data_IF_439525239306
#
_entry.id   IF_439525239306
#
_cell.length_a   1.000
_cell.length_b   1.000
_cell.length_c   1.000
_cell.angle_alpha   90.00
_cell.angle_beta   90.00
_cell.angle_gamma   90.00
#
_symmetry.space_group_name_H-M   'P 1'
#
loop_
_entity.id
_entity.type
_entity.pdbx_description
1 polymer ?
#
# COMPACT_ATOMS: atom_id res chain seq x y z
N UNK A 1 4.65 18.63 -5.63
CA UNK A 1 3.21 18.84 -6.36
C UNK A 1 3.07 17.78 -6.85
N UNK A 2 2.12 16.63 -6.04
CA UNK A 2 1.29 15.67 -6.16
C UNK A 2 0.71 16.33 -6.96
N UNK A 3 -0.69 15.27 -6.83
CA UNK A 3 -2.11 15.43 -7.03
C UNK A 3 -3.05 14.78 -6.32
N UNK A 4 -4.27 15.36 -5.98
CA UNK A 4 -5.09 14.15 -5.03
C UNK A 4 -5.14 13.07 -5.69
N UNK A 5 -5.04 11.67 -5.27
CA UNK A 5 -4.89 10.69 -5.56
C UNK A 5 -5.71 9.50 -4.95
N UNK A 6 -6.45 8.78 -5.05
CA UNK A 6 -6.94 7.36 -4.72
C UNK A 6 -6.06 6.10 -4.69
N UNK A 7 -5.57 5.58 -3.99
CA UNK A 7 -5.12 4.60 -4.19
C UNK A 7 -5.83 2.96 -3.93
N UNK A 8 -6.18 2.54 -4.92
CA UNK A 8 -6.67 1.01 -5.15
C UNK A 8 -5.71 -0.06 -4.49
N UNK A 9 -5.47 -0.93 -3.54
CA UNK A 9 -5.18 -1.93 -2.90
C UNK A 9 -4.87 -3.15 -2.56
N UNK A 10 -4.89 -4.35 -3.11
CA UNK A 10 -4.74 -5.50 -2.38
C UNK A 10 -3.51 -6.15 -1.00
N UNK A 11 -3.79 -6.65 -0.06
CA UNK A 11 -2.63 -6.61 1.14
C UNK A 11 -3.11 -6.52 2.19
N UNK A 12 -1.95 -5.88 2.84
CA UNK A 12 -1.96 -5.49 4.78
C UNK A 12 -1.96 -4.18 4.58
N UNK A 13 -2.48 -3.99 5.49
CA UNK A 13 -2.34 -2.04 6.09
C UNK A 13 -1.59 -2.01 7.35
N UNK A 14 -0.60 -1.11 7.55
CA UNK A 14 -0.11 -1.20 8.99
C UNK A 14 -0.52 0.60 9.20
N UNK A 15 -0.84 0.99 10.35
CA UNK A 15 -0.62 2.32 10.76
C UNK A 15 0.76 2.85 11.46
N UNK A 16 1.29 3.80 10.61
CA UNK A 16 3.06 3.79 11.76
C UNK A 16 2.77 5.08 12.25
N UNK A 17 3.25 5.00 13.90
CA UNK A 17 2.74 6.68 13.89
C UNK A 17 4.40 6.85 14.79
N UNK A 18 5.36 5.75 15.46
CA UNK A 18 6.47 5.91 15.59
C UNK A 18 7.29 6.63 14.95
N UNK A 19 7.97 7.37 15.28
CA UNK A 19 9.13 8.62 14.27
C UNK A 19 10.27 8.06 13.26
N UNK A 20 11.10 6.87 14.51
CA UNK A 20 11.74 5.72 13.89
C UNK A 20 11.58 4.82 13.12
N UNK A 21 10.07 4.42 12.63
CA UNK A 21 9.62 4.04 11.90
C UNK A 21 9.08 4.32 10.60
N UNK A 22 9.14 5.58 10.31
CA UNK A 22 8.37 6.54 9.98
C UNK A 22 9.54 7.43 8.87
N UNK A 23 10.93 7.62 9.92
CA UNK A 23 12.18 7.48 9.33
C UNK A 23 12.96 6.69 8.48
N UNK A 24 12.57 5.41 9.09
CA UNK A 24 13.18 4.18 8.46
C UNK A 24 12.42 3.63 7.05
N UNK A 25 11.31 4.03 6.95
CA UNK A 25 10.31 4.18 5.94
C UNK A 25 10.76 5.16 4.42
N UNK A 26 11.35 6.44 5.20
CA UNK A 26 11.79 7.36 4.14
C UNK A 26 13.12 7.21 3.98
N UNK A 27 13.83 6.40 4.47
CA UNK A 27 15.27 5.92 3.94
C UNK A 27 14.84 4.67 3.43
N UNK A 28 13.74 3.48 3.39
CA UNK A 28 13.72 2.01 2.86
C UNK A 28 14.46 0.79 3.59
N UNK A 29 15.00 1.37 4.90
CA UNK A 29 15.13 0.45 5.71
C UNK A 29 14.36 -0.49 6.80
N UNK A 30 13.07 -0.15 6.97
CA UNK A 30 11.92 -1.05 7.67
C UNK A 30 12.07 -1.96 7.09
N UNK A 31 12.15 -2.92 8.51
CA UNK A 31 12.33 -4.42 7.94
C UNK A 31 10.97 -4.94 7.48
N UNK A 32 9.55 -4.18 7.06
CA UNK A 32 8.71 -4.96 6.24
C UNK A 32 8.90 -4.31 4.69
N UNK A 33 9.38 -3.23 4.78
CA UNK A 33 9.74 -3.12 2.95
C UNK A 33 10.89 -4.13 2.73
N UNK A 34 11.77 -4.44 3.71
CA UNK A 34 12.89 -5.48 3.28
C UNK A 34 12.50 -7.04 3.24
N UNK A 35 11.14 -7.53 4.10
CA UNK A 35 10.31 -8.31 3.70
C UNK A 35 9.75 -8.89 2.84
N UNK A 36 8.92 -7.22 2.33
CA UNK A 36 8.21 -7.02 1.29
C UNK A 36 8.96 -7.28 0.00
N UNK A 37 9.66 -6.79 -0.09
CA UNK A 37 11.18 -6.92 -1.42
C UNK A 37 11.67 -8.05 -1.85
N UNK A 38 11.86 -9.11 -0.61
CA UNK A 38 12.77 -10.28 -0.70
C UNK A 38 11.14 -11.47 -1.34
N UNK A 39 9.76 -10.64 -1.33
CA UNK A 39 8.81 -11.66 -1.19
C UNK A 39 8.25 -11.30 -3.07
N UNK A 40 9.11 -10.28 -3.65
CA UNK A 40 8.27 -9.52 -4.62
C UNK A 40 7.32 -9.05 -4.34
N UNK A 41 7.11 -8.38 -2.90
CA UNK A 41 5.34 -7.53 -3.18
C UNK A 41 5.80 -6.14 -2.99
N UNK A 42 4.99 -5.80 -3.60
CA UNK A 42 4.96 -4.08 -3.88
C UNK A 42 4.40 -3.27 -2.32
N UNK A 43 4.82 -1.88 -2.17
CA UNK A 43 4.67 -1.15 -1.00
C UNK A 43 4.11 -0.05 -1.50
N UNK A 44 3.35 0.62 -0.82
CA UNK A 44 2.80 1.70 -1.28
C UNK A 44 3.26 2.65 0.60
N UNK A 45 3.63 3.69 0.48
CA UNK A 45 3.34 4.14 1.70
C UNK A 45 3.24 5.46 2.00
N UNK A 46 2.95 6.69 3.15
CA UNK A 46 2.59 7.85 2.65
C UNK A 46 1.81 8.65 4.10
N UNK A 47 1.80 9.64 3.98
CA UNK A 47 0.94 10.74 4.71
C UNK A 47 -0.37 10.67 4.80
N UNK A 48 -1.34 10.44 4.57
CA UNK A 48 -2.81 9.53 4.57
C UNK A 48 -3.61 10.88 5.23
N UNK A 49 -3.21 11.93 5.99
CA UNK A 49 -4.30 12.85 6.64
C UNK A 49 -4.46 13.81 5.14
N UNK A 50 -5.73 14.32 5.48
CA UNK A 50 -6.63 15.49 4.85
C UNK A 50 -6.61 16.35 5.57
N UNK A 51 -6.54 16.57 6.67
CA UNK A 51 -6.59 18.16 7.88
C UNK A 51 -4.92 18.15 8.20
N UNK A 52 -4.37 17.84 7.41
CA UNK A 52 -2.77 18.61 7.65
C UNK A 52 -2.37 17.69 9.07
N UNK A 53 -2.52 16.81 9.75
CA UNK A 53 -1.93 15.71 10.80
C UNK A 53 -1.21 14.90 10.04
N UNK A 54 -0.86 13.63 10.78
CA UNK A 54 0.27 12.61 10.86
C UNK A 54 -0.60 11.71 10.69
N UNK A 55 -1.01 10.75 9.67
CA UNK A 55 -1.62 10.01 9.24
C UNK A 55 -0.79 8.88 8.51
N UNK A 56 0.38 8.57 8.77
CA UNK A 56 0.85 7.54 8.18
C UNK A 56 0.78 5.88 7.62
N UNK A 57 0.39 5.98 6.77
CA UNK A 57 0.38 4.49 6.44
C UNK A 57 1.43 3.74 5.89
N UNK A 58 0.89 2.26 5.77
CA UNK A 58 2.28 1.41 5.00
C UNK A 58 1.49 0.14 4.44
N UNK A 59 1.13 0.25 2.89
CA UNK A 59 0.76 -0.91 2.58
C UNK A 59 1.71 -1.60 2.01
N UNK A 60 1.43 -3.15 2.29
CA UNK A 60 2.16 -4.44 1.37
C UNK A 60 1.72 -5.64 0.97
N UNK A 61 1.32 -5.50 -0.49
CA UNK A 61 0.41 -6.28 -1.47
C UNK A 61 0.97 -6.19 -2.19
N UNK A 62 -0.19 -5.84 -3.33
CA UNK A 62 -0.39 -5.49 -5.03
C UNK A 62 -1.08 -3.62 -5.21
N UNK A 63 0.19 -3.21 -5.46
CA UNK A 63 -1.20 -1.61 -5.84
C UNK A 63 -2.13 -2.43 -7.28
N UNK A 64 -3.44 -2.19 -7.18
CA UNK A 64 -4.41 -2.09 -8.07
C UNK A 64 -4.52 -0.78 -8.87
N UNK A 65 -4.49 0.15 -8.72
CA UNK A 65 -4.53 1.44 -9.03
C UNK A 65 -3.90 2.80 -8.30
N UNK A 66 -3.54 3.79 -8.91
CA UNK A 66 -3.82 4.97 -8.26
C UNK A 66 -4.66 5.72 -9.33
N UNK A 67 -6.07 5.98 -8.86
CA UNK A 67 -6.84 6.57 -9.48
C UNK A 67 -6.89 8.69 -9.27
N UNK A 68 -6.52 9.49 -9.98
CA UNK A 68 -6.15 10.74 -9.74
C UNK A 68 -5.84 11.85 -11.09
N UNK A 69 -5.32 12.62 -11.21
CA UNK A 69 -4.53 13.53 -12.25
C UNK A 69 -3.41 12.90 -12.74
N UNK A 70 -2.66 12.11 -11.85
CA UNK A 70 -1.58 11.94 -12.29
C UNK A 70 -1.60 10.76 -12.68
N UNK A 71 -2.62 9.65 -12.15
CA UNK A 71 -2.76 8.62 -12.09
C UNK A 71 -3.66 8.22 -13.76
N UNK A 72 -4.65 6.89 -13.71
CA UNK A 72 -5.81 6.42 -14.16
C UNK A 72 -6.49 7.24 -14.13
N UNK A 73 -7.52 7.57 -14.92
CA UNK A 73 -9.07 7.95 -14.46
C UNK A 73 -9.68 7.01 -14.46
N UNK A 74 -9.88 5.72 -14.74
CA UNK A 74 -10.77 4.58 -14.01
C UNK A 74 -10.11 3.16 -14.49
N UNK A 75 -10.51 2.38 -14.02
CA UNK A 75 -9.75 0.91 -13.83
C UNK A 75 -10.82 0.14 -13.68
N UNK A 76 -10.72 -1.01 -14.11
CA UNK A 76 -11.42 -2.19 -14.31
C UNK A 76 -10.30 -3.31 -14.31
N UNK A 77 -11.63 -4.39 -13.44
CA UNK A 77 -10.66 -5.23 -13.03
C UNK A 77 -11.50 -6.60 -13.19
N UNK A 78 -11.17 -7.40 -14.16
CA UNK A 78 -12.39 -8.63 -14.10
C UNK A 78 -12.52 -9.72 -12.79
N UNK A 79 -13.23 -9.71 -12.27
CA UNK A 79 -13.20 -11.40 -10.78
C UNK A 79 -12.24 -11.88 -11.41
N UNK A 80 -12.16 -12.74 -13.09
CA UNK A 80 -10.89 -13.62 -12.77
C UNK A 80 -9.76 -13.13 -12.43
N UNK A 81 -8.89 -11.61 -12.76
CA UNK A 81 -7.76 -10.53 -12.75
C UNK A 81 -7.78 -10.69 -11.27
N UNK A 82 -8.61 -10.27 -10.23
CA UNK A 82 -8.45 -9.91 -8.96
C UNK A 82 -8.48 -11.15 -8.55
N UNK A 83 -9.22 -12.64 -8.39
CA UNK A 83 -8.94 -13.31 -8.12
C UNK A 83 -7.49 -14.35 -7.83
N UNK A 84 -6.84 -14.32 -9.40
CA UNK A 84 -5.54 -14.01 -9.35
C UNK A 84 -4.31 -13.27 -8.91
N UNK A 85 -4.95 -11.96 -8.41
CA UNK A 85 -3.57 -10.90 -7.66
C UNK A 85 -4.16 -11.56 -6.23
N UNK A 86 -5.40 -12.06 -5.56
CA UNK A 86 -5.23 -12.27 -4.48
C UNK A 86 -4.67 -13.36 -4.18
N UNK A 87 -4.82 -14.32 -4.76
CA UNK A 87 -4.25 -15.55 -4.44
C UNK A 87 -2.52 -15.75 -4.56
N UNK A 88 -2.27 -14.68 -5.76
CA UNK A 88 -0.80 -14.46 -5.44
C UNK A 88 -0.06 -13.98 -4.33
N UNK A 89 -1.13 -12.75 -4.43
CA UNK A 89 -0.78 -12.01 -2.56
C UNK A 89 -0.43 -12.48 -1.54
N UNK A 90 -1.56 -13.33 -0.94
CA UNK A 90 -2.00 -14.17 0.03
C UNK A 90 -1.03 -15.15 0.29
N UNK A 91 -0.07 -15.78 -0.43
CA UNK A 91 0.88 -16.89 -0.68
C UNK A 91 1.95 -16.25 -0.75
N UNK A 92 2.43 -14.84 -1.37
CA UNK A 92 3.75 -14.22 -0.77
C UNK A 92 3.66 -13.48 0.57
N UNK A 93 2.83 -13.32 1.35
CA UNK A 93 2.63 -12.80 2.17
C UNK A 93 2.77 -13.66 3.29
N UNK A 94 2.29 -14.50 3.27
CA UNK A 94 1.90 -15.88 4.32
C UNK A 94 3.70 -16.43 4.09
N UNK A 95 4.50 -16.76 2.77
CA UNK A 95 5.51 -17.05 2.79
C UNK A 95 7.16 -16.29 3.71
N UNK A 96 6.61 -14.95 3.49
CA UNK A 96 7.36 -13.74 3.64
C UNK A 96 7.13 -13.52 5.36
N UNK A 97 6.30 -14.39 5.89
CA UNK A 97 5.37 -14.42 7.48
C UNK A 97 4.67 -12.65 8.28
N UNK A 98 4.19 -12.54 7.21
CA UNK A 98 3.17 -11.37 7.30
C UNK A 98 1.76 -12.27 8.03
N UNK A 99 1.27 -11.84 8.96
CA UNK A 99 0.62 -12.19 9.81
C UNK A 99 -1.13 -11.65 9.99
N UNK A 100 -0.78 -10.60 9.01
CA UNK A 100 -2.29 -9.82 9.21
C UNK A 100 -2.98 -10.59 7.67
N UNK A 101 -4.31 -10.26 8.17
CA UNK A 101 -5.35 -10.82 7.12
C UNK A 101 -5.43 -9.86 5.57
N UNK A 102 -5.13 -10.24 4.53
CA UNK A 102 -5.26 -9.09 3.08
C UNK A 102 -6.72 -8.81 3.29
N UNK A 103 -7.05 -7.56 2.78
CA UNK A 103 -7.74 -7.36 2.78
C UNK A 103 -7.96 -6.22 1.07
N UNK A 104 -8.83 -5.75 0.29
CA UNK A 104 -9.17 -4.33 -0.29
C UNK A 104 -9.24 -3.17 0.17
N UNK A 105 -8.26 -2.10 -0.03
CA UNK A 105 -7.96 -0.83 0.74
C UNK A 105 -8.78 -0.20 -0.72
N UNK A 106 -9.16 0.93 -0.50
CA UNK A 106 -9.29 2.43 -1.31
C UNK A 106 -9.20 3.54 -0.26
N UNK A 107 -7.86 4.63 -0.36
CA UNK A 107 -7.56 4.87 0.25
C UNK A 107 -7.14 6.53 -0.67
N UNK A 108 -7.69 7.60 -0.04
CA UNK A 108 -7.83 8.77 -0.65
C UNK A 108 -6.36 9.38 0.08
N UNK A 109 -5.50 10.19 -1.05
CA UNK A 109 -4.05 10.84 -0.62
C UNK A 109 -4.63 11.89 -1.07
N UNK A 110 -5.05 13.17 -0.17
CA UNK A 110 -4.33 14.85 -0.54
C UNK A 110 -3.18 14.87 -0.52
N UNK A 111 -2.92 16.05 -1.97
CA UNK A 111 -1.83 16.67 -2.36
C UNK A 111 -1.83 17.66 -0.67
N UNK A 112 -1.12 18.29 -0.28
CA UNK A 112 -1.23 18.86 0.96
C UNK A 112 0.51 19.64 1.00
#
# INVERSE_FOLDING_TARGET
MGADSTYLFYGVRYQVSDESEISQLGTGTHPLLKAAKKARLQTVWGNFDVDGGEYYLLYVGRQLAALGHEGVSDIEISDIDLARVQLDVRRKLSVAGFSLTPARFAQFEADV
#
